data_IF_337119365124
#
_entry.id   IF_337119365124
#
_cell.length_a   1.000
_cell.length_b   1.000
_cell.length_c   1.000
_cell.angle_alpha   90.00
_cell.angle_beta   90.00
_cell.angle_gamma   90.00
#
_symmetry.space_group_name_H-M   'P 1'
#
loop_
_entity.id
_entity.type
_entity.pdbx_description
1 polymer ?
#
# COMPACT_ATOMS: atom_id res chain seq x y z
N UNK A 1 12.00 7.39 7.22
CA UNK A 1 11.70 7.15 8.14
C UNK A 1 11.83 5.67 8.83
N UNK A 2 11.26 5.80 10.14
CA UNK A 2 11.91 4.42 10.54
C UNK A 2 9.99 4.20 11.12
N UNK A 3 9.46 2.72 11.39
CA UNK A 3 8.44 2.04 12.04
C UNK A 3 8.60 1.18 12.73
N UNK A 4 7.50 1.17 14.12
CA UNK A 4 7.60 0.11 14.73
C UNK A 4 6.83 -1.06 14.31
N UNK A 5 7.00 -1.88 13.94
CA UNK A 5 6.11 -3.12 13.30
C UNK A 5 6.02 -4.67 14.28
N UNK A 6 4.69 -5.51 14.43
CA UNK A 6 4.90 -6.62 14.90
C UNK A 6 5.06 -7.40 13.35
N UNK A 7 6.71 -8.17 13.56
CA UNK A 7 6.93 -8.88 12.23
C UNK A 7 6.84 -10.15 12.27
N UNK A 8 6.44 -10.99 13.49
CA UNK A 8 6.03 -12.28 13.41
C UNK A 8 4.72 -12.15 14.55
N UNK A 9 3.95 -12.88 13.70
CA UNK A 9 2.17 -12.88 14.35
C UNK A 9 2.61 -13.99 15.41
N UNK A 10 1.96 -13.84 16.42
CA UNK A 10 2.44 -13.80 18.25
C UNK A 10 3.25 -13.64 18.41
N UNK A 11 4.57 -13.59 18.45
CA UNK A 11 5.36 -11.71 19.26
C UNK A 11 4.75 -10.59 19.75
N UNK A 12 5.15 -10.25 20.76
CA UNK A 12 4.69 -9.40 21.67
C UNK A 12 5.43 -8.43 21.07
N UNK A 13 6.92 -7.96 21.07
CA UNK A 13 8.03 -7.21 21.00
C UNK A 13 7.67 -6.58 19.08
N UNK A 14 7.23 -4.74 19.55
CA UNK A 14 7.35 -4.41 18.75
C UNK A 14 9.03 -3.93 17.32
N UNK A 15 9.38 -4.07 16.56
CA UNK A 15 10.66 -4.23 16.13
C UNK A 15 10.38 -2.99 15.19
N UNK A 16 11.68 -1.64 15.51
CA UNK A 16 11.85 -0.68 14.24
C UNK A 16 12.39 -1.33 12.81
N UNK A 17 11.92 -0.84 12.14
CA UNK A 17 12.17 -1.52 11.21
C UNK A 17 12.50 0.46 9.72
N UNK A 18 13.53 0.40 8.92
CA UNK A 18 13.21 1.41 8.17
C UNK A 18 12.36 0.83 7.16
N UNK A 19 11.66 2.92 6.96
CA UNK A 19 10.37 2.93 6.43
C UNK A 19 10.96 3.45 5.41
N UNK A 20 10.51 3.71 3.94
CA UNK A 20 10.17 4.88 3.05
C UNK A 20 8.88 5.00 2.94
N UNK A 21 8.12 6.52 3.99
CA UNK A 21 7.23 6.82 3.53
C UNK A 21 6.74 8.34 2.69
N UNK A 22 5.79 8.09 2.17
CA UNK A 22 5.24 9.27 1.52
C UNK A 22 4.04 10.04 0.75
N UNK A 23 3.48 10.67 1.04
CA UNK A 23 2.14 11.56 0.68
C UNK A 23 2.38 11.98 -0.72
N UNK A 24 0.78 11.69 -1.23
CA UNK A 24 1.07 11.63 -3.09
C UNK A 24 -0.57 11.80 -2.72
N UNK A 25 -1.06 12.97 -3.60
CA UNK A 25 -2.50 13.59 -3.82
C UNK A 25 -3.50 13.12 -2.25
N UNK A 26 -4.34 12.25 -2.06
CA UNK A 26 -4.83 11.64 -1.22
C UNK A 26 -4.29 10.69 0.22
N UNK A 27 -3.66 10.06 -0.48
CA UNK A 27 -3.04 8.95 0.01
C UNK A 27 -1.56 8.81 0.48
N UNK A 28 -1.39 8.31 1.86
CA UNK A 28 -0.36 8.22 1.98
C UNK A 28 0.27 6.94 1.91
N UNK A 29 1.55 6.39 1.75
CA UNK A 29 2.03 5.11 1.23
C UNK A 29 3.27 5.08 2.28
N UNK A 30 3.83 3.93 2.89
CA UNK A 30 4.35 3.36 3.66
C UNK A 30 5.01 1.73 2.43
N UNK A 31 6.72 1.88 2.79
CA UNK A 31 6.92 0.80 2.19
C UNK A 31 8.38 0.53 3.71
N UNK A 32 8.18 -0.65 3.67
CA UNK A 32 8.94 -0.99 5.38
C UNK A 32 10.21 -2.38 4.96
N UNK A 33 11.03 -1.69 5.07
CA UNK A 33 12.01 -3.05 4.97
C UNK A 33 11.68 -4.08 6.76
N UNK A 34 11.53 -5.31 6.55
CA UNK A 34 11.42 -6.31 7.33
C UNK A 34 12.80 -7.06 7.44
N UNK A 35 13.38 -7.26 6.39
CA UNK A 35 15.25 -7.94 6.58
C UNK A 35 15.91 -7.37 5.26
N UNK A 36 16.95 -7.66 5.21
CA UNK A 36 17.71 -7.03 3.73
C UNK A 36 16.96 -7.15 2.48
N UNK A 37 16.10 -8.59 1.94
CA UNK A 37 15.31 -8.35 0.93
C UNK A 37 14.06 -9.00 0.90
N UNK A 38 13.42 -8.40 1.81
CA UNK A 38 11.87 -8.66 2.51
C UNK A 38 11.36 -7.29 2.77
N UNK A 39 9.93 -6.85 2.04
CA UNK A 39 9.46 -6.01 2.17
C UNK A 39 7.78 -6.03 2.13
N UNK A 40 7.41 -5.33 3.41
CA UNK A 40 5.61 -4.71 3.32
C UNK A 40 5.65 -3.77 2.91
N UNK A 41 4.26 -3.54 2.46
CA UNK A 41 3.59 -2.05 1.48
C UNK A 41 1.96 -2.13 2.19
N UNK A 42 1.65 -0.89 1.97
CA UNK A 42 0.85 -0.91 2.44
C UNK A 42 0.13 1.28 2.07
N UNK A 43 -1.35 1.03 1.69
CA UNK A 43 -1.54 2.60 2.08
C UNK A 43 -3.00 2.82 2.60
N UNK A 44 -3.01 4.25 3.04
CA UNK A 44 -3.76 4.32 3.62
C UNK A 44 -5.08 5.98 3.30
N UNK A 45 -6.06 6.81 3.39
CA UNK A 45 -6.24 7.70 3.24
C UNK A 45 -6.24 8.51 4.67
N UNK A 46 -6.42 7.52 6.13
CA UNK A 46 -6.57 8.66 7.38
C UNK A 46 -5.76 6.83 8.23
N UNK A 47 -5.60 6.94 9.08
CA UNK A 47 -4.63 5.96 10.33
C UNK A 47 -5.45 4.61 10.31
N UNK A 48 -6.85 4.94 10.44
CA UNK A 48 -8.05 4.13 10.53
C UNK A 48 -8.11 3.04 9.44
N UNK A 49 -7.86 3.78 7.97
CA UNK A 49 -8.02 2.98 7.04
C UNK A 49 -6.69 2.57 6.06
N UNK A 50 -6.24 1.62 6.47
CA UNK A 50 -5.22 1.11 5.88
C UNK A 50 -5.25 -0.04 4.83
N UNK A 51 -4.53 -0.05 3.88
CA UNK A 51 -5.06 -1.00 2.29
C UNK A 51 -3.03 -1.75 2.40
N UNK A 52 -3.73 -3.31 2.24
CA UNK A 52 -2.50 -4.01 1.87
C UNK A 52 -2.69 -4.17 0.41
N UNK A 53 -1.65 -4.91 -0.41
CA UNK A 53 -1.67 -5.07 -1.41
C UNK A 53 -2.15 -6.58 -1.98
N UNK A 54 -2.15 -7.35 -0.86
CA UNK A 54 -2.93 -8.71 -0.95
C UNK A 54 -1.74 -9.78 -0.73
N UNK A 55 -0.41 -9.07 -1.25
CA UNK A 55 0.47 -10.34 -1.07
C UNK A 55 1.42 -9.97 0.45
N UNK A 56 1.64 -10.43 1.42
CA UNK A 56 2.10 -10.66 2.55
C UNK A 56 3.45 -9.83 2.53
N UNK A 57 4.37 -10.27 1.57
CA UNK A 57 5.87 -9.93 1.43
C UNK A 57 6.82 -9.88 0.17
N UNK A 58 7.41 -8.89 -0.27
CA UNK A 58 7.88 -8.75 -1.90
C UNK A 58 9.51 -8.72 -1.28
N UNK A 59 10.41 -9.76 -2.39
CA UNK A 59 11.52 -9.57 -2.01
C UNK A 59 12.69 -8.66 -3.07
N UNK A 60 12.04 -7.75 -4.11
CA UNK A 60 12.45 -6.52 -4.47
C UNK A 60 11.69 -5.60 -4.37
N UNK A 61 12.29 -4.21 -4.42
CA UNK A 61 11.60 -2.95 -3.49
C UNK A 61 11.16 -2.54 -5.05
N UNK A 62 11.19 -2.54 -5.87
CA UNK A 62 10.06 -1.91 -6.80
C UNK A 62 9.42 -2.25 -7.30
N UNK A 63 8.85 -4.20 -6.83
CA UNK A 63 7.60 -4.74 -6.90
C UNK A 63 6.75 -4.42 -6.20
N UNK A 64 7.21 -4.24 -4.69
CA UNK A 64 6.54 -3.55 -3.36
C UNK A 64 6.04 -2.32 -3.78
N UNK A 65 6.60 -1.64 -4.26
CA UNK A 65 6.28 -0.14 -4.53
C UNK A 65 5.08 -0.15 -6.08
N UNK A 66 5.31 -0.44 -6.91
CA UNK A 66 4.88 -1.09 -7.88
C UNK A 66 3.64 -1.38 -8.17
N UNK A 67 3.34 -2.49 -6.86
CA UNK A 67 1.98 -2.93 -6.15
C UNK A 67 1.28 -2.04 -5.44
N UNK A 68 2.01 -1.41 -4.23
CA UNK A 68 1.49 -0.92 -3.70
C UNK A 68 0.56 0.19 -4.64
N UNK A 69 1.18 0.82 -5.79
CA UNK A 69 0.62 2.25 -6.14
C UNK A 69 -0.54 1.53 -7.19
N UNK A 70 -0.27 0.47 -7.98
CA UNK A 70 -1.34 -0.30 -8.81
C UNK A 70 -2.90 -0.35 -7.55
N UNK A 71 -2.59 -0.88 -6.63
CA UNK A 71 -3.58 -1.38 -5.76
C UNK A 71 -4.16 -0.05 -5.46
N UNK A 72 -3.59 0.61 -5.15
CA UNK A 72 -3.90 1.92 -4.40
C UNK A 72 -5.12 2.71 -6.17
N UNK A 73 -4.53 2.90 -6.84
CA UNK A 73 -4.96 3.22 -8.35
C UNK A 73 -6.66 2.44 -8.81
N UNK A 74 -6.56 1.38 -8.79
CA UNK A 74 -7.48 0.44 -8.38
C UNK A 74 -8.63 0.95 -7.96
N UNK A 75 -8.04 0.69 -6.52
CA UNK A 75 -9.38 1.28 -5.13
C UNK A 75 -9.87 2.61 -5.29
N UNK A 76 -8.65 3.85 -5.88
CA UNK A 76 -8.93 4.97 -6.20
C UNK A 76 -10.16 5.14 -7.03
N UNK A 77 -9.89 4.15 -8.17
CA UNK A 77 -10.98 4.43 -9.36
C UNK A 77 -12.29 3.83 -8.70
N UNK A 78 -12.41 2.81 -8.36
CA UNK A 78 -13.70 2.31 -7.62
C UNK A 78 -14.60 3.29 -6.43
N UNK A 79 -13.83 3.97 -5.93
CA UNK A 79 -14.24 4.79 -4.90
C UNK A 79 -14.97 6.35 -5.67
N UNK A 80 -14.23 6.72 -6.99
CA UNK A 80 -14.93 7.28 -8.16
C UNK A 80 -15.85 6.57 -8.74
N UNK A 81 -16.16 5.62 -8.60
CA UNK A 81 -17.78 5.12 -9.46
C UNK A 81 -17.05 4.66 -10.98
N UNK A 82 -16.02 4.74 -11.14
CA UNK A 82 -15.17 4.31 -12.23
C UNK A 82 -14.99 2.73 -12.32
N UNK A 83 -15.57 1.45 -12.16
CA UNK A 83 -15.29 0.41 -12.19
C UNK A 83 -15.09 -0.02 -14.10
N UNK A 84 -14.08 -0.37 -14.13
CA UNK A 84 -13.57 -0.90 -15.61
C UNK A 84 -14.02 -1.77 -16.79
N UNK A 85 -15.61 -1.09 -16.42
CA UNK A 85 -16.51 -1.50 -17.57
C UNK A 85 -16.63 0.07 -18.08
N UNK A 86 -16.67 0.97 -17.53
CA UNK A 86 -17.53 2.19 -18.20
C UNK A 86 -16.23 2.87 -19.89
N UNK A 87 -16.61 2.65 -20.38
CA UNK A 87 -15.87 3.22 -21.46
C UNK A 87 -16.61 4.87 -21.49
N UNK A 88 -15.67 5.36 -22.91
CA UNK A 88 -15.93 7.06 -23.12
C UNK A 88 -17.31 7.01 -23.65
N UNK A 89 -17.71 6.24 -24.15
CA UNK A 89 -19.23 6.46 -24.56
C UNK A 89 -20.48 6.59 -23.12
N UNK A 90 -20.07 5.99 -21.98
CA UNK A 90 -20.90 5.77 -20.86
C UNK A 90 -20.77 7.20 -20.40
N UNK A 91 -19.31 8.37 -20.11
CA UNK A 91 -19.53 9.15 -19.81
C UNK A 91 -20.44 10.35 -20.37
N UNK A 92 -21.00 10.39 -21.14
CA UNK A 92 -21.62 11.37 -21.97
C UNK A 92 -23.06 11.46 -21.36
N UNK A 93 -24.06 11.16 -20.43
CA UNK A 93 -25.85 10.99 -19.98
C UNK A 93 -25.88 12.41 -19.35
#
# INVERSE_FOLDING_TARGET
ADCEILLEPGHKELTECPALFWHANDANFVVIRTNQNNYRCQFFYTPNDQYGTGHEQYHVLDECVMAVLKVQSDHAREKHGVTSGVTGADLSS
#
